data_IF_071499085239
#
_entry.id   IF_071499085239
#
_cell.length_a   1.000
_cell.length_b   1.000
_cell.length_c   1.000
_cell.angle_alpha   90.00
_cell.angle_beta   90.00
_cell.angle_gamma   90.00
#
_symmetry.space_group_name_H-M   'P 1'
#
loop_
_entity.id
_entity.type
_entity.pdbx_description
1 polymer ?
#
# COMPACT_ATOMS: atom_id res chain seq x y z
N UNK A 1 -11.31 -30.56 23.49
CA UNK A 1 -9.88 -30.17 22.64
C UNK A 1 -10.71 -28.76 22.16
N UNK A 2 -10.54 -27.40 22.80
CA UNK A 2 -11.42 -26.28 22.31
C UNK A 2 -10.91 -24.89 22.84
N UNK A 3 -9.58 -24.94 23.34
CA UNK A 3 -8.72 -24.56 23.92
C UNK A 3 -7.40 -23.45 22.67
N UNK A 4 -7.29 -24.08 21.67
CA UNK A 4 -5.98 -23.67 20.54
C UNK A 4 -7.06 -23.73 19.01
N UNK A 5 -7.95 -23.37 19.41
CA UNK A 5 -8.81 -22.51 17.72
C UNK A 5 -9.10 -21.08 18.41
N UNK A 6 -8.95 -20.42 19.26
CA UNK A 6 -8.98 -18.95 19.34
C UNK A 6 -7.59 -18.64 19.17
N UNK A 7 -6.19 -18.89 19.71
CA UNK A 7 -5.57 -18.71 19.25
C UNK A 7 -4.82 -19.21 17.57
N UNK A 8 -5.52 -20.00 17.30
CA UNK A 8 -4.96 -19.65 15.74
C UNK A 8 -6.06 -18.99 15.21
N UNK A 9 -7.19 -18.38 15.28
CA UNK A 9 -8.25 -17.47 14.65
C UNK A 9 -7.84 -15.94 15.10
N UNK A 10 -7.28 -15.92 15.78
CA UNK A 10 -6.20 -14.92 16.02
C UNK A 10 -5.26 -14.86 15.41
N UNK A 11 -4.25 -15.50 15.01
CA UNK A 11 -3.14 -15.40 14.01
C UNK A 11 -3.51 -15.11 12.85
N UNK A 12 -4.76 -16.01 12.42
CA UNK A 12 -4.93 -16.10 10.89
C UNK A 12 -5.89 -14.09 10.82
N UNK A 13 -6.55 -13.79 11.71
CA UNK A 13 -7.00 -12.11 11.65
C UNK A 13 -5.73 -11.04 11.53
N UNK A 14 -4.74 -11.34 12.38
CA UNK A 14 -2.98 -10.75 12.85
C UNK A 14 -2.06 -11.20 10.97
N UNK A 15 -2.49 -11.93 10.34
CA UNK A 15 -1.93 -11.86 8.99
C UNK A 15 -2.27 -11.31 8.05
N UNK A 16 -3.97 -10.98 8.07
CA UNK A 16 -4.64 -9.81 7.34
C UNK A 16 -4.20 -8.63 7.79
N UNK A 17 -3.15 -8.41 8.87
CA UNK A 17 -3.37 -6.68 8.73
C UNK A 17 -1.76 -6.07 8.55
N UNK A 18 -1.01 -7.02 8.19
CA UNK A 18 0.29 -6.83 7.66
C UNK A 18 0.50 -5.84 6.73
N UNK A 19 0.92 -5.05 6.19
CA UNK A 19 0.67 -3.86 4.96
C UNK A 19 1.90 -5.05 3.89
N UNK A 20 1.56 -5.00 2.99
CA UNK A 20 2.38 -5.98 1.89
C UNK A 20 3.42 -5.19 1.81
N UNK A 21 4.49 -5.92 2.28
CA UNK A 21 6.17 -6.10 1.91
C UNK A 21 6.54 -6.25 0.15
N UNK A 22 7.62 -5.31 -0.21
CA UNK A 22 7.93 -5.96 -0.98
C UNK A 22 8.36 -7.40 -1.17
N UNK A 23 8.57 -8.41 -2.21
CA UNK A 23 8.50 -9.93 -1.58
C UNK A 23 10.25 -9.66 -1.45
N UNK A 24 11.25 -9.09 -2.15
CA UNK A 24 12.33 -9.07 -2.04
C UNK A 24 12.47 -7.74 -0.67
N UNK A 25 13.49 -7.65 0.53
CA UNK A 25 13.61 -6.71 1.27
C UNK A 25 14.37 -5.57 0.57
N UNK A 26 13.97 -5.31 -0.16
CA UNK A 26 14.48 -4.17 -0.94
C UNK A 26 13.46 -2.66 -0.38
N UNK A 27 14.12 -1.87 0.18
CA UNK A 27 14.00 -0.40 0.51
C UNK A 27 13.50 0.38 -0.70
N UNK A 28 11.84 0.25 -0.97
CA UNK A 28 11.69 0.68 -1.99
C UNK A 28 11.48 2.31 -2.16
N UNK A 29 12.51 3.14 -1.39
CA UNK A 29 13.11 4.11 -1.14
C UNK A 29 14.48 4.18 -2.02
N UNK A 30 14.98 3.47 -1.62
CA UNK A 30 16.37 3.20 -2.66
C UNK A 30 16.98 1.64 -3.50
N UNK A 31 15.48 1.80 -4.02
CA UNK A 31 15.48 0.58 -4.80
C UNK A 31 15.65 1.26 -6.36
N UNK A 32 17.01 1.01 -7.11
CA UNK A 32 17.10 1.42 -8.28
C UNK A 32 16.77 0.18 -9.25
N UNK A 33 15.76 0.45 -10.13
CA UNK A 33 15.43 -0.69 -11.38
C UNK A 33 17.03 -0.66 -11.96
N UNK A 34 16.92 -2.21 -12.60
CA UNK A 34 17.80 -2.64 -13.53
C UNK A 34 18.51 -1.60 -14.41
N UNK A 35 20.02 -1.82 -14.19
CA UNK A 35 21.13 -0.66 -14.32
C UNK A 35 21.16 0.66 -14.01
N UNK A 36 20.28 1.05 -13.00
CA UNK A 36 19.79 2.08 -12.69
C UNK A 36 21.18 2.63 -11.72
N UNK A 37 21.50 3.79 -12.27
CA UNK A 37 22.88 4.71 -11.04
C UNK A 37 21.75 6.21 -11.09
N UNK A 38 22.01 5.84 -9.34
CA UNK A 38 21.44 7.31 -8.73
C UNK A 38 21.51 8.45 -9.19
N UNK A 39 20.77 9.37 -9.86
CA UNK A 39 20.85 10.69 -10.03
C UNK A 39 20.12 11.91 -9.53
N UNK A 40 20.73 12.85 -9.34
CA UNK A 40 19.50 14.18 -8.96
C UNK A 40 19.71 15.12 -10.02
N UNK A 41 18.67 15.51 -10.13
CA UNK A 41 18.35 16.54 -11.32
C UNK A 41 18.67 17.87 -10.76
N UNK A 42 19.55 18.08 -11.79
CA UNK A 42 20.87 19.11 -11.65
C UNK A 42 19.98 20.61 -12.11
N UNK A 43 19.73 20.57 -13.49
CA UNK A 43 19.04 21.85 -14.31
C UNK A 43 17.43 21.68 -13.84
N UNK A 44 16.91 23.08 -13.58
CA UNK A 44 15.75 23.71 -12.84
C UNK A 44 14.64 23.16 -13.33
N UNK A 45 14.86 23.52 -14.90
CA UNK A 45 13.28 23.39 -15.72
C UNK A 45 13.12 21.87 -15.68
N UNK A 46 13.97 21.28 -15.79
CA UNK A 46 13.52 19.65 -15.95
C UNK A 46 13.64 19.37 -14.62
N UNK A 47 13.92 19.92 -13.52
CA UNK A 47 13.63 19.21 -11.96
C UNK A 47 11.62 19.92 -11.89
N UNK A 48 11.29 20.70 -12.15
CA UNK A 48 10.39 21.26 -12.32
C UNK A 48 9.14 20.46 -13.23
N UNK A 49 9.40 19.69 -14.17
CA UNK A 49 8.90 18.74 -15.34
C UNK A 49 8.55 17.52 -14.60
N UNK A 50 9.96 16.98 -14.02
CA UNK A 50 9.51 15.66 -13.12
C UNK A 50 8.69 15.92 -11.71
N UNK A 51 8.92 17.32 -10.95
CA UNK A 51 7.81 17.38 -9.66
C UNK A 51 6.48 17.86 -10.50
N UNK A 52 6.34 18.30 -11.66
CA UNK A 52 4.63 18.28 -12.09
C UNK A 52 4.38 16.72 -12.60
N UNK A 53 4.51 16.11 -12.95
CA UNK A 53 4.78 14.69 -13.20
C UNK A 53 4.74 13.64 -12.30
N UNK A 54 5.55 14.16 -10.80
CA UNK A 54 5.30 13.53 -9.74
C UNK A 54 4.06 14.41 -8.93
N UNK A 55 3.69 15.31 -9.21
CA UNK A 55 2.12 16.11 -8.80
C UNK A 55 1.13 14.66 -9.49
N UNK A 56 1.10 14.69 -10.05
CA UNK A 56 0.18 13.99 -11.25
C UNK A 56 -0.13 12.70 -11.03
N UNK A 57 0.86 12.03 -10.37
CA UNK A 57 0.98 10.32 -10.10
C UNK A 57 0.51 10.77 -8.57
N UNK A 58 0.76 11.04 -7.85
CA UNK A 58 -0.54 11.47 -6.69
C UNK A 58 -1.47 12.39 -6.50
N UNK A 59 -2.06 12.61 -8.11
CA UNK A 59 -3.87 13.14 -8.19
C UNK A 59 -4.30 12.10 -8.77
N UNK A 60 -3.39 11.04 -9.30
CA UNK A 60 -3.85 9.97 -9.96
C UNK A 60 -4.25 8.35 -9.07
N UNK A 61 -3.37 8.70 -7.69
CA UNK A 61 -3.27 7.77 -6.74
C UNK A 61 -3.88 8.22 -5.17
N UNK A 62 -4.98 9.55 -5.50
CA UNK A 62 -5.03 10.26 -4.68
C UNK A 62 -7.00 9.75 -3.91
N UNK A 63 -7.48 9.04 -3.31
CA UNK A 63 -8.67 8.46 -2.75
C UNK A 63 -9.28 9.30 -1.74
N UNK A 64 -10.37 10.60 -2.44
CA UNK A 64 -10.83 11.37 -1.54
C UNK A 64 -10.14 12.82 -1.39
N UNK A 65 -10.44 13.18 0.27
CA UNK A 65 -9.90 14.71 0.71
C UNK A 65 -8.25 14.41 1.19
N UNK A 66 -8.17 13.12 1.25
CA UNK A 66 -7.11 12.56 1.92
C UNK A 66 -5.62 13.41 1.63
N UNK A 67 -4.85 13.29 2.61
CA UNK A 67 -3.89 13.85 2.48
C UNK A 67 -2.68 13.49 1.03
N UNK A 68 -2.39 13.95 0.18
CA UNK A 68 -1.58 14.11 -0.80
C UNK A 68 0.08 13.87 -0.04
N UNK A 69 0.81 12.10 0.27
CA UNK A 69 1.72 12.37 0.73
C UNK A 69 2.47 11.09 -0.03
N UNK A 70 3.01 11.87 -0.85
CA UNK A 70 4.87 10.91 -1.51
C UNK A 70 5.31 10.28 -0.27
N UNK A 71 5.68 9.15 -0.34
CA UNK A 71 6.80 8.38 0.99
C UNK A 71 7.43 8.88 0.56
N UNK A 72 8.36 8.50 -0.35
CA UNK A 72 9.43 8.80 -1.19
C UNK A 72 9.92 9.05 -2.73
N UNK A 73 11.21 9.53 -3.05
CA UNK A 73 10.89 9.04 -4.63
C UNK A 73 12.40 9.57 -4.70
N UNK A 74 12.76 8.64 -6.07
CA UNK A 74 14.25 8.59 -6.35
C UNK A 74 14.59 8.91 -7.70
N UNK A 75 15.38 9.45 -8.24
CA UNK A 75 16.12 9.49 -9.62
C UNK A 75 16.92 8.87 -10.30
N UNK A 76 17.34 8.38 -11.23
CA UNK A 76 18.26 7.65 -11.65
C UNK A 76 18.32 7.45 -12.96
N UNK A 77 19.31 7.06 -13.96
CA UNK A 77 19.50 6.78 -15.06
C UNK A 77 19.68 5.19 -15.74
N UNK A 78 18.57 4.59 -16.50
CA UNK A 78 19.11 3.67 -17.32
C UNK A 78 19.13 3.43 -18.74
N UNK A 79 19.71 2.35 -19.06
CA UNK A 79 19.46 2.26 -20.65
C UNK A 79 19.06 1.33 -20.82
N UNK A 80 18.14 0.72 -19.39
CA UNK A 80 17.13 -0.34 -20.30
C UNK A 80 15.50 0.26 -20.92
N UNK A 81 15.38 -0.56 -21.53
CA UNK A 81 13.77 -0.71 -22.28
C UNK A 81 12.84 -0.48 -21.41
N UNK A 82 11.81 0.13 -21.78
CA UNK A 82 10.56 0.18 -20.74
C UNK A 82 10.06 -1.40 -20.25
N UNK A 83 9.97 -2.37 -21.02
CA UNK A 83 9.69 -3.20 -20.73
C UNK A 83 10.40 -4.12 -19.72
N UNK A 84 11.75 -4.26 -20.27
CA UNK A 84 12.71 -4.64 -19.25
C UNK A 84 12.74 -4.05 -17.54
N UNK A 85 12.50 -2.91 -17.17
CA UNK A 85 12.13 -1.85 -16.41
C UNK A 85 10.93 -2.40 -15.37
N UNK A 86 10.03 -2.41 -16.13
CA UNK A 86 8.61 -2.96 -15.75
C UNK A 86 8.47 -4.71 -15.30
N UNK A 87 9.26 -5.22 -15.52
CA UNK A 87 9.73 -6.71 -15.29
C UNK A 87 10.44 -6.80 -14.02
N UNK A 88 11.23 -6.23 -13.90
CA UNK A 88 12.11 -5.61 -13.11
C UNK A 88 11.65 -5.63 -11.65
N UNK A 89 11.03 -4.41 -11.91
CA UNK A 89 10.00 -3.87 -10.87
C UNK A 89 9.24 -4.78 -10.70
N UNK A 90 8.07 -5.21 -12.06
CA UNK A 90 7.03 -6.33 -11.14
C UNK A 90 8.16 -7.56 -10.19
N UNK A 91 8.82 -7.99 -10.70
CA UNK A 91 9.49 -9.05 -10.07
C UNK A 91 9.79 -8.26 -8.49
N UNK A 92 10.27 -7.16 -8.20
CA UNK A 92 10.99 -6.98 -6.93
C UNK A 92 9.89 -6.59 -6.35
N UNK A 93 8.40 -6.07 -6.68
CA UNK A 93 7.24 -5.59 -5.80
C UNK A 93 6.69 -6.96 -5.46
N UNK A 94 6.90 -8.20 -6.47
CA UNK A 94 6.11 -9.28 -6.30
C UNK A 94 4.33 -9.82 -6.65
N UNK A 95 4.34 -10.87 -6.06
CA UNK A 95 2.72 -11.41 -6.34
C UNK A 95 1.64 -10.03 -5.31
N UNK A 96 1.94 -9.35 -4.21
CA UNK A 96 1.32 -8.80 -3.80
C UNK A 96 1.11 -7.17 -4.21
N UNK A 97 1.98 -7.27 -5.29
CA UNK A 97 1.70 -5.85 -5.93
C UNK A 97 0.98 -6.60 -7.68
N UNK A 98 0.06 -5.29 -8.13
CA UNK A 98 -0.22 -5.69 -9.63
C UNK A 98 0.13 -4.35 -10.25
N UNK A 99 0.25 -4.14 -11.51
CA UNK A 99 0.37 -3.06 -12.56
C UNK A 99 -1.01 -2.99 -12.86
N UNK A 100 -1.37 -2.01 -12.65
CA UNK A 100 -2.74 -1.04 -13.18
C UNK A 100 -2.61 -0.62 -14.42
N UNK A 101 -2.06 0.54 -14.60
CA UNK A 101 -2.38 1.33 -15.73
C UNK A 101 -0.77 2.34 -16.27
N UNK A 102 -0.67 2.42 -17.64
CA UNK A 102 0.47 3.16 -18.43
C UNK A 102 -0.26 4.61 -18.79
N UNK A 103 -0.25 5.83 -18.14
CA UNK A 103 -0.59 6.62 -18.63
C UNK A 103 0.71 7.60 -19.35
N UNK A 104 -0.09 8.17 -20.37
CA UNK A 104 0.89 9.40 -20.95
C UNK A 104 0.80 11.15 -19.99
N UNK A 105 1.38 11.44 -19.52
CA UNK A 105 1.31 13.12 -18.84
C UNK A 105 2.21 13.75 -19.26
N UNK A 106 1.89 15.27 -20.00
CA UNK A 106 3.34 15.84 -20.44
C UNK A 106 4.33 15.68 -20.83
N UNK A 107 4.32 14.30 -22.05
CA UNK A 107 5.30 13.78 -22.62
C UNK A 107 5.99 12.63 -21.76
N UNK A 108 5.39 12.48 -20.66
CA UNK A 108 5.87 11.59 -19.75
C UNK A 108 5.35 9.92 -19.84
N UNK A 109 5.67 8.87 -19.79
CA UNK A 109 5.10 7.60 -19.65
C UNK A 109 4.92 7.30 -17.72
N UNK A 110 4.05 7.13 -17.37
CA UNK A 110 3.76 6.51 -15.70
C UNK A 110 3.36 5.68 -15.54
N UNK A 111 4.14 4.42 -15.52
CA UNK A 111 3.47 3.06 -15.02
C UNK A 111 2.98 3.10 -13.71
N UNK A 112 2.35 2.73 -13.38
CA UNK A 112 1.54 2.61 -11.84
C UNK A 112 1.42 0.81 -11.66
N UNK A 113 2.07 0.86 -10.08
CA UNK A 113 1.77 -0.90 -9.41
C UNK A 113 0.87 -0.09 -8.05
N UNK A 114 0.24 -1.34 -7.71
CA UNK A 114 -0.55 -1.31 -6.74
C UNK A 114 -0.58 -2.05 -5.86
N UNK A 115 -0.82 -2.13 -4.31
CA UNK A 115 -0.77 -2.93 -3.70
C UNK A 115 -2.43 -3.80 -3.84
N UNK A 116 -2.06 -4.45 -3.98
CA UNK A 116 -3.52 -5.88 -3.86
C UNK A 116 -3.91 -5.99 -2.21
N UNK A 117 -3.44 -5.42 -1.48
CA UNK A 117 -4.14 -5.46 -0.31
C UNK A 117 -5.21 -5.25 0.11
N UNK A 118 -6.74 -6.08 0.46
CA UNK A 118 -7.54 -5.06 0.96
C UNK A 118 -7.37 -4.37 2.41
N UNK A 119 -5.88 -4.15 2.91
CA UNK A 119 -6.11 -3.27 4.31
C UNK A 119 -5.65 -1.95 3.10
N UNK A 120 -6.10 -0.47 4.49
CA UNK A 120 -5.74 1.00 3.70
C UNK A 120 -5.39 1.67 5.17
N UNK A 121 -3.74 1.93 4.51
CA UNK A 121 -3.87 2.62 2.91
C UNK A 121 -3.06 1.93 1.83
N UNK A 122 -3.83 2.24 0.79
CA UNK A 122 -3.59 1.33 -0.20
C UNK A 122 -2.05 1.91 -0.82
N UNK A 123 -0.97 1.27 -1.07
CA UNK A 123 0.20 1.82 -1.29
C UNK A 123 0.31 1.83 -2.87
N UNK A 124 1.34 2.30 -3.30
CA UNK A 124 1.68 2.63 -4.78
C UNK A 124 2.96 2.76 -5.19
N UNK A 125 3.25 2.37 -6.44
CA UNK A 125 4.78 2.42 -6.69
C UNK A 125 4.43 3.22 -8.02
N UNK A 126 4.94 4.08 -8.50
CA UNK A 126 4.99 4.71 -9.99
C UNK A 126 6.62 4.79 -10.54
N UNK A 127 6.79 4.34 -11.72
CA UNK A 127 7.90 4.75 -12.40
C UNK A 127 7.25 6.02 -13.60
N UNK A 128 7.79 6.69 -13.67
CA UNK A 128 8.08 8.54 -14.26
C UNK A 128 9.26 7.98 -15.68
N UNK A 129 9.05 7.54 -16.91
CA UNK A 129 10.17 7.42 -17.80
C UNK A 129 9.71 8.66 -18.77
N UNK A 130 11.07 9.31 -19.07
CA UNK A 130 10.25 10.08 -21.03
C UNK A 130 10.14 9.33 -21.76
N UNK A 131 9.85 9.80 -22.76
CA UNK A 131 10.14 8.74 -24.24
C UNK A 131 11.64 7.91 -24.54
N UNK A 132 11.09 6.93 -24.79
CA UNK A 132 12.11 6.22 -25.51
C UNK A 132 13.18 7.01 -26.01
N UNK A 133 14.41 6.99 -26.17
CA UNK A 133 15.56 7.09 -27.23
C UNK A 133 15.85 6.47 -28.31
N UNK A 134 16.05 6.91 -29.33
CA UNK A 134 16.18 5.60 -30.27
C UNK A 134 17.65 4.67 -30.31
N UNK A 135 18.64 5.44 -29.72
CA UNK A 135 19.64 4.63 -29.67
C UNK A 135 20.78 4.05 -28.31
N UNK A 136 19.30 3.75 -27.47
CA UNK A 136 19.72 3.24 -26.27
C UNK A 136 20.61 4.46 -24.84
N UNK A 137 20.50 5.47 -25.40
CA UNK A 137 20.81 6.28 -24.50
C UNK A 137 20.50 6.12 -23.57
N UNK A 138 21.35 6.68 -21.76
CA UNK A 138 20.82 6.42 -20.41
C UNK A 138 19.58 7.69 -20.52
N UNK A 139 18.42 7.24 -19.86
CA UNK A 139 17.39 8.22 -19.81
C UNK A 139 16.88 8.27 -18.31
N UNK A 140 16.53 9.47 -18.24
CA UNK A 140 16.74 10.28 -16.40
C UNK A 140 15.13 9.62 -16.44
N UNK A 141 14.82 8.68 -15.25
CA UNK A 141 14.06 8.41 -14.84
C UNK A 141 13.66 8.82 -13.21
N UNK A 142 12.42 8.35 -12.48
CA UNK A 142 11.92 8.67 -11.66
C UNK A 142 10.99 7.56 -11.02
N UNK A 143 11.15 6.74 -9.91
CA UNK A 143 10.32 6.19 -9.67
C UNK A 143 10.16 6.85 -8.10
N UNK A 144 8.37 6.46 -7.10
CA UNK A 144 7.73 7.18 -6.58
C UNK A 144 7.33 6.26 -5.47
N UNK A 145 7.44 6.06 -4.23
CA UNK A 145 6.48 5.22 -3.57
C UNK A 145 5.91 6.08 -3.29
N UNK A 146 4.11 5.83 -2.85
CA UNK A 146 3.26 6.85 -2.57
C UNK A 146 2.39 5.31 -1.66
N UNK A 147 2.63 6.05 0.04
CA UNK A 147 1.45 5.66 0.51
C UNK A 147 0.56 6.38 1.47
N UNK A 148 -0.79 6.63 0.75
CA UNK A 148 -1.72 7.30 1.13
C UNK A 148 -1.63 7.54 2.88
N UNK A 149 -1.45 8.55 3.45
CA UNK A 149 -1.01 9.03 4.72
C UNK A 149 -2.87 9.24 5.15
N UNK A 150 -3.51 8.60 5.50
CA UNK A 150 -4.98 9.02 6.50
C UNK A 150 -4.76 8.32 6.96
N UNK A 151 -4.17 8.33 8.81
CA UNK A 151 -4.63 8.02 10.62
C UNK A 151 -6.14 7.85 10.59
N UNK A 152 -7.24 8.42 9.35
CA UNK A 152 -8.50 8.57 9.85
C UNK A 152 -8.84 7.03 9.81
N UNK A 153 -8.83 6.32 9.23
CA UNK A 153 -9.67 4.60 8.75
C UNK A 153 -9.75 4.17 10.10
N UNK A 154 -8.43 3.98 10.74
CA UNK A 154 -8.07 3.39 11.99
C UNK A 154 -9.02 3.38 12.78
N UNK A 155 -9.70 4.61 13.02
CA UNK A 155 -10.80 5.00 14.09
C UNK A 155 -11.85 3.95 13.88
N UNK A 156 -12.67 3.76 12.48
CA UNK A 156 -13.68 3.22 12.95
C UNK A 156 -13.80 1.82 12.91
N UNK A 157 -12.82 1.15 11.94
CA UNK A 157 -12.75 -0.08 11.57
C UNK A 157 -12.17 -0.82 12.84
N UNK A 158 -11.30 -0.24 13.50
CA UNK A 158 -10.16 -0.80 14.74
C UNK A 158 -11.63 -0.73 15.95
N UNK A 159 -11.85 0.54 16.02
CA UNK A 159 -13.16 0.50 17.15
C UNK A 159 -14.47 -0.74 16.68
N UNK A 160 -14.79 -0.30 15.57
CA UNK A 160 -15.96 -1.05 15.49
C UNK A 160 -15.44 -3.23 15.62
N UNK A 161 -14.12 -3.39 14.93
CA UNK A 161 -13.90 -4.42 15.76
C UNK A 161 -13.72 -4.88 17.32
N UNK A 162 -12.80 -3.55 17.91
CA UNK A 162 -12.73 -3.60 19.54
C UNK A 162 -14.30 -3.24 20.05
N UNK A 163 -15.59 -2.88 19.52
CA UNK A 163 -16.51 -2.59 19.95
C UNK A 163 -17.48 -4.00 20.34
N UNK A 164 -17.11 -4.73 18.62
CA UNK A 164 -17.68 -5.79 18.91
C UNK A 164 -17.18 -6.90 19.74
N UNK A 165 -16.34 -7.26 19.30
CA UNK A 165 -15.56 -7.70 21.02
C UNK A 165 -15.92 -7.70 22.17
N UNK A 166 -15.74 -6.33 22.57
CA UNK A 166 -16.29 -6.08 23.90
C UNK A 166 -17.67 -5.92 24.15
N UNK A 167 -18.51 -6.26 22.72
CA UNK A 167 -20.06 -5.84 23.28
C UNK A 167 -20.72 -7.34 23.32
N UNK A 168 -19.93 -8.62 22.36
CA UNK A 168 -20.25 -9.73 22.30
C UNK A 168 -19.59 -10.90 23.37
N UNK A 169 -18.71 -10.44 24.33
CA UNK A 169 -17.93 -11.22 25.30
C UNK A 169 -19.31 -10.92 26.31
N UNK A 170 -19.10 -9.48 27.18
CA UNK A 170 -20.12 -9.70 28.39
C UNK A 170 -21.44 -10.30 28.04
N UNK A 171 -22.15 -10.17 26.52
CA UNK A 171 -23.78 -10.48 26.18
C UNK A 171 -23.65 -12.12 26.43
N UNK A 172 -22.47 -12.74 25.97
CA UNK A 172 -22.35 -14.66 26.05
C UNK A 172 -21.73 -14.71 27.34
N UNK A 173 -21.85 -13.82 27.96
CA UNK A 173 -21.51 -14.39 29.89
C UNK A 173 -22.77 -13.63 30.75
N UNK A 174 -23.33 -12.92 30.32
CA UNK A 174 -24.22 -11.98 30.87
C UNK A 174 -25.33 -12.94 30.79
N UNK A 175 -26.02 -13.73 29.32
CA UNK A 175 -26.84 -14.16 29.17
C UNK A 175 -27.36 -15.58 29.42
N UNK A 176 -26.38 -16.34 29.68
CA UNK A 176 -26.46 -17.92 30.76
C UNK A 176 -26.21 -17.39 32.45
N UNK A 177 -25.62 -16.18 33.19
CA UNK A 177 -25.94 -16.02 34.34
C UNK A 177 -27.04 -15.42 34.43
N UNK A 178 -27.68 -14.71 33.58
CA UNK A 178 -29.10 -14.21 34.09
C UNK A 178 -30.19 -15.62 33.78
N UNK A 179 -29.68 -16.21 32.52
CA UNK A 179 -30.91 -17.60 32.61
C UNK A 179 -31.10 -18.79 33.82
N UNK A 180 -29.41 -18.62 34.10
CA UNK A 180 -29.36 -19.28 35.29
C UNK A 180 -29.88 -18.69 36.76
N UNK A 181 -29.76 -17.79 37.20
CA UNK A 181 -30.32 -16.63 38.01
C UNK A 181 -31.70 -16.86 37.96
N UNK A 182 -32.58 -16.62 36.77
CA UNK A 182 -33.74 -16.91 36.52
C UNK A 182 -34.18 -18.31 37.06
N UNK A 183 -33.94 -19.64 36.28
CA UNK A 183 -33.98 -20.67 37.28
C UNK A 183 -33.97 -21.19 38.31
N UNK A 184 -32.90 -20.02 39.96
CA UNK A 184 -33.04 -20.03 41.02
C UNK A 184 -34.51 -19.60 41.76
N UNK A 185 -35.30 -18.52 40.88
CA UNK A 185 -36.27 -17.87 41.70
C UNK A 185 -37.09 -19.16 41.90
N UNK A 186 -37.44 -19.29 43.32
CA UNK A 186 -38.57 -20.51 43.05
C UNK A 186 -39.78 -19.64 42.80
N UNK A 187 -41.01 -20.24 41.89
CA UNK A 187 -41.99 -19.79 42.07
C UNK A 187 -42.21 -20.20 43.48
N UNK A 188 -42.64 -19.04 44.37
CA UNK A 188 -43.56 -19.39 45.85
C UNK A 188 -44.63 -19.06 44.91
N UNK A 189 -45.72 -19.55 45.77
CA UNK A 189 -47.60 -19.72 45.10
C UNK A 189 -47.63 -17.99 45.83
#
# INVERSE_FOLDING_TARGET
MRKYLVPLLLAFSLAACTPPQAEKTADLCAYLPLNGEKNRIRDDNTRQYYDRAADAVSDITAHGDDSKRKHCGQTFHSVADDTALYADISTTLGAAWQQQETRTIDGFTIALWQSLSNFWPRQHYALISPPATVHGEPRLLRSLYITNSDSGLNGTVVFGTILITLAIVPIAIAVPFWRKRRRQRPHTP
#
